data_IF_865206536733
#
_entry.id   IF_865206536733
#
_cell.length_a   1.000
_cell.length_b   1.000
_cell.length_c   1.000
_cell.angle_alpha   90.00
_cell.angle_beta   90.00
_cell.angle_gamma   90.00
#
_symmetry.space_group_name_H-M   'P 1'
#
loop_
_entity.id
_entity.type
_entity.pdbx_description
1 polymer ?
#
# COMPACT_ATOMS: atom_id res chain seq x y z
N UNK A 1 -15.52 -10.08 -2.51
CA UNK A 1 -14.60 -11.03 -2.37
C UNK A 1 -13.18 -11.04 -2.88
N UNK A 2 -12.08 -11.19 -2.25
CA UNK A 2 -10.70 -11.27 -2.66
C UNK A 2 -10.51 -12.05 -4.18
N UNK A 3 -10.15 -11.66 -4.74
CA UNK A 3 -9.71 -12.20 -6.30
C UNK A 3 -8.53 -11.96 -6.74
N UNK A 4 -7.55 -11.24 -6.50
CA UNK A 4 -5.78 -11.10 -6.69
C UNK A 4 -5.12 -10.95 -5.62
N UNK A 5 -4.17 -11.54 -5.08
CA UNK A 5 -3.73 -11.72 -4.73
C UNK A 5 -1.98 -11.07 -5.20
N UNK A 6 -1.64 -9.82 -4.83
CA UNK A 6 -0.32 -9.42 -5.11
C UNK A 6 0.79 -9.99 -4.66
N UNK A 7 1.95 -9.61 -5.75
CA UNK A 7 3.64 -10.33 -5.68
C UNK A 7 4.42 -9.24 -5.05
N UNK A 8 5.40 -9.35 -4.49
CA UNK A 8 6.44 -8.77 -3.82
C UNK A 8 7.14 -7.49 -4.75
N UNK A 9 7.29 -8.53 -6.09
CA UNK A 9 7.42 -7.34 -7.30
C UNK A 9 6.96 -6.37 -7.43
N UNK A 10 5.48 -7.18 -7.81
CA UNK A 10 4.78 -5.90 -8.29
C UNK A 10 4.56 -5.00 -7.03
N UNK A 11 4.23 -4.85 -5.75
CA UNK A 11 4.24 -4.22 -4.46
C UNK A 11 5.09 -3.02 -4.33
N UNK A 12 6.31 -3.51 -5.03
CA UNK A 12 7.83 -2.52 -4.76
C UNK A 12 7.55 -1.40 -6.38
N UNK A 13 7.36 -2.25 -7.31
CA UNK A 13 7.18 -1.09 -8.63
C UNK A 13 5.96 -0.29 -7.97
N UNK A 14 5.00 -0.84 -7.86
CA UNK A 14 3.77 0.38 -7.67
C UNK A 14 4.01 1.40 -5.97
N UNK A 15 4.71 0.61 -5.44
CA UNK A 15 5.36 2.03 -4.34
C UNK A 15 6.22 2.76 -4.88
N UNK A 16 7.58 2.13 -5.66
CA UNK A 16 8.55 2.74 -6.56
C UNK A 16 7.95 3.99 -7.79
N UNK A 17 7.60 3.33 -8.34
CA UNK A 17 7.12 3.81 -10.00
C UNK A 17 6.28 4.60 -10.14
N UNK A 18 5.40 4.14 -9.06
CA UNK A 18 3.91 4.62 -9.22
C UNK A 18 3.30 5.04 -10.82
N UNK A 19 3.19 3.98 -11.32
CA UNK A 19 2.70 4.14 -13.11
C UNK A 19 1.17 4.22 -13.06
N UNK A 20 1.02 5.57 -13.82
CA UNK A 20 -0.03 6.16 -13.96
C UNK A 20 -1.22 5.21 -15.25
N UNK A 21 -0.55 4.38 -15.64
CA UNK A 21 -1.28 3.37 -17.04
C UNK A 21 -2.24 2.50 -15.50
N UNK A 22 -1.69 2.41 -14.09
CA UNK A 22 -2.67 1.05 -13.78
C UNK A 22 -3.10 1.47 -12.37
N UNK A 23 -3.21 3.25 -12.56
CA UNK A 23 -3.70 3.89 -11.54
C UNK A 23 -6.11 3.34 -11.75
N UNK A 24 -5.89 3.70 -12.70
CA UNK A 24 -7.55 3.32 -13.06
C UNK A 24 -7.89 1.65 -12.82
N UNK A 25 -7.33 0.64 -13.48
CA UNK A 25 -7.52 -0.92 -12.80
C UNK A 25 -6.98 -1.23 -11.29
N UNK A 26 -6.29 -0.39 -10.63
CA UNK A 26 -5.41 -0.58 -9.62
C UNK A 26 -6.96 -0.08 -8.58
N UNK A 27 -7.45 1.00 -8.65
CA UNK A 27 -8.72 1.41 -8.09
C UNK A 27 -10.09 1.00 -8.05
N UNK A 28 -10.12 0.16 -8.98
CA UNK A 28 -11.56 -0.79 -9.78
C UNK A 28 -11.87 -1.81 -9.16
N UNK A 29 -10.07 -2.63 -8.71
CA UNK A 29 -10.15 -3.84 -7.98
C UNK A 29 -9.66 -3.95 -6.99
N UNK A 30 -9.68 -2.73 -5.74
CA UNK A 30 -8.86 -2.28 -4.67
C UNK A 30 -10.11 -3.16 -3.60
N UNK A 31 -10.90 -3.20 -3.83
CA UNK A 31 -11.92 -4.46 -2.91
C UNK A 31 -11.42 -5.56 -3.43
N UNK A 32 -10.81 -6.25 -4.54
CA UNK A 32 -10.39 -7.36 -4.46
C UNK A 32 -8.85 -7.36 -4.37
N UNK A 33 -8.07 -6.65 -4.25
CA UNK A 33 -6.56 -6.93 -4.17
C UNK A 33 -6.15 -7.51 -2.50
N UNK A 34 -5.37 -8.39 -2.43
CA UNK A 34 -4.81 -8.50 -1.53
C UNK A 34 -3.04 -9.08 -1.57
N UNK A 35 -2.75 -8.89 0.04
CA UNK A 35 -1.38 -9.09 -0.18
C UNK A 35 -1.43 -10.12 0.84
N UNK A 36 -0.02 -10.98 0.95
CA UNK A 36 0.22 -11.81 2.19
C UNK A 36 0.90 -11.09 3.04
N UNK A 37 0.61 -11.87 4.68
CA UNK A 37 1.83 -11.41 5.63
C UNK A 37 3.08 -11.68 4.82
N UNK A 38 3.55 -12.39 4.23
CA UNK A 38 5.21 -12.58 3.67
C UNK A 38 5.02 -11.86 2.99
N UNK A 39 4.33 -11.48 1.91
CA UNK A 39 4.80 -9.66 1.21
C UNK A 39 5.07 -8.35 1.72
N UNK A 40 4.11 -8.27 3.14
CA UNK A 40 4.28 -7.42 3.95
C UNK A 40 5.46 -7.21 4.75
N UNK A 41 6.06 -8.37 5.35
CA UNK A 41 7.46 -8.53 5.82
C UNK A 41 8.47 -8.32 4.85
N UNK A 42 8.58 -8.92 3.41
CA UNK A 42 9.49 -8.13 2.28
C UNK A 42 9.52 -7.05 2.52
N UNK A 43 8.59 -6.32 1.92
CA UNK A 43 8.86 -4.89 1.71
C UNK A 43 8.94 -4.34 3.12
N UNK A 44 8.51 -4.35 4.59
CA UNK A 44 9.59 -3.59 5.58
C UNK A 44 10.71 -4.20 5.98
N UNK A 45 10.93 -5.38 5.57
CA UNK A 45 12.77 -5.44 5.26
C UNK A 45 13.47 -4.85 3.98
N UNK A 46 12.69 -4.73 3.15
CA UNK A 46 13.25 -3.30 1.98
C UNK A 46 12.87 -1.98 2.24
N UNK A 47 11.90 -1.91 2.87
CA UNK A 47 12.23 -0.25 3.71
C UNK A 47 13.09 -0.22 4.51
N UNK A 48 13.14 -1.10 6.06
CA UNK A 48 14.56 -1.10 6.76
C UNK A 48 15.42 -1.08 5.79
N UNK A 49 16.13 -1.47 4.90
CA UNK A 49 17.08 -1.37 4.15
C UNK A 49 17.63 -0.18 3.31
N UNK A 50 16.49 0.65 3.07
CA UNK A 50 16.58 1.66 2.16
C UNK A 50 17.12 2.79 2.51
N UNK A 51 17.72 3.70 1.42
CA UNK A 51 18.17 4.65 1.89
C UNK A 51 17.32 6.09 2.99
N UNK A 52 16.12 5.86 3.29
CA UNK A 52 15.22 6.78 4.04
C UNK A 52 13.95 5.51 4.36
N UNK A 53 14.56 4.89 5.74
CA UNK A 53 13.84 4.17 6.34
C UNK A 53 12.49 4.23 6.71
N UNK A 54 12.54 5.54 7.40
CA UNK A 54 11.20 5.93 8.18
C UNK A 54 10.28 6.23 7.05
N UNK A 55 10.25 7.15 5.98
CA UNK A 55 9.60 7.28 5.04
C UNK A 55 9.29 5.98 4.00
N UNK A 56 9.83 4.98 3.76
CA UNK A 56 9.48 3.94 3.15
C UNK A 56 8.87 3.05 3.89
N UNK A 57 9.12 2.67 5.70
CA UNK A 57 8.12 1.58 6.42
C UNK A 57 6.97 2.63 6.13
N UNK A 58 6.45 4.03 6.48
CA UNK A 58 5.37 4.33 6.37
C UNK A 58 4.21 4.11 5.50
N UNK A 59 4.93 4.35 3.84
CA UNK A 59 4.71 3.72 2.29
C UNK A 59 4.05 2.56 2.82
N UNK A 60 4.71 1.73 3.29
CA UNK A 60 4.48 0.17 3.24
C UNK A 60 2.96 -0.32 4.01
N UNK A 61 3.62 0.70 5.59
CA UNK A 61 2.25 0.51 6.50
C UNK A 61 0.86 1.04 5.64
N UNK A 62 1.19 2.19 5.21
CA UNK A 62 -0.34 2.71 4.41
C UNK A 62 -0.87 1.93 3.59
N UNK A 63 0.84 0.80 2.60
CA UNK A 63 0.23 -0.03 1.55
C UNK A 63 -0.69 -1.54 2.20
N UNK A 64 -0.02 -1.79 3.48
CA UNK A 64 -0.86 -2.69 4.13
C UNK A 64 -2.49 -2.42 5.02
N UNK A 65 -2.59 -1.35 5.13
CA UNK A 65 -3.86 -0.95 5.85
C UNK A 65 -5.38 -1.43 4.66
N UNK A 66 -5.45 -2.13 4.25
CA UNK A 66 -6.70 -2.92 3.22
C UNK A 66 -7.90 -1.91 2.90
N UNK A 67 -7.17 -0.97 2.38
CA UNK A 67 -8.07 0.08 1.39
C UNK A 67 -7.23 0.76 0.83
N UNK A 68 -6.50 0.19 -0.12
CA UNK A 68 -5.10 1.14 -1.29
C UNK A 68 -6.02 1.49 -2.18
N UNK A 69 -6.21 2.99 -1.72
CA UNK A 69 -6.56 3.51 -2.92
C UNK A 69 -5.54 3.81 -3.44
N UNK A 70 -4.98 3.95 -4.95
CA UNK A 70 -3.88 4.72 -5.55
C UNK A 70 -3.85 5.98 -5.25
N UNK A 71 -4.54 6.77 -5.20
CA UNK A 71 -4.22 8.56 -4.52
C UNK A 71 -3.59 8.74 -3.20
N UNK A 72 -3.62 7.10 -2.21
CA UNK A 72 -2.98 7.56 -0.84
C UNK A 72 -0.81 7.10 -1.36
N UNK A 73 -0.92 6.69 -2.51
CA UNK A 73 0.20 6.53 -3.00
C UNK A 73 0.75 8.07 -4.24
N UNK A 74 -0.28 9.17 -4.04
CA UNK A 74 0.18 10.12 -5.12
C UNK A 74 0.31 11.00 -3.98
N UNK A 75 0.19 11.62 -2.71
CA UNK A 75 0.44 12.74 -2.46
C UNK A 75 1.53 12.54 -1.10
N UNK A 76 2.47 13.40 -1.03
CA UNK A 76 3.76 13.27 0.05
C UNK A 76 3.16 14.32 0.82
N UNK A 77 1.96 14.39 1.41
CA UNK A 77 1.35 14.92 2.56
C UNK A 77 1.14 13.80 3.47
N UNK A 78 1.68 14.13 4.32
CA UNK A 78 1.44 13.56 5.71
C UNK A 78 0.01 13.06 6.21
N UNK A 79 -0.28 12.21 6.15
CA UNK A 79 -1.92 11.69 6.53
C UNK A 79 -1.91 11.93 7.94
N UNK A 80 -2.71 12.42 8.83
CA UNK A 80 -2.87 12.93 9.78
C UNK A 80 -3.22 11.33 10.90
N UNK A 81 -3.12 10.57 11.39
CA UNK A 81 -2.53 9.09 12.46
C UNK A 81 -4.39 9.46 12.73
N UNK A 82 -5.08 10.32 12.54
CA UNK A 82 -6.43 10.71 12.63
C UNK A 82 -8.02 9.83 11.88
N UNK A 83 -7.22 10.02 10.74
CA UNK A 83 -8.09 8.98 9.46
C UNK A 83 -7.71 7.17 9.22
N UNK A 84 -6.97 6.92 10.03
CA UNK A 84 -7.01 6.10 10.29
C UNK A 84 -7.74 4.82 11.27
N UNK A 85 -8.10 5.66 11.98
CA UNK A 85 -8.79 5.30 12.47
C UNK A 85 -10.76 4.75 12.03
N UNK A 86 -10.48 5.70 11.01
CA UNK A 86 -11.84 5.74 10.70
C UNK A 86 -11.94 4.34 9.17
N UNK A 87 -11.25 3.74 9.10
CA UNK A 87 -11.02 2.01 8.39
C UNK A 87 -11.49 1.07 9.19
N UNK A 88 -11.36 1.12 10.69
CA UNK A 88 -11.98 0.36 11.34
C UNK A 88 -12.87 0.53 12.56
N UNK A 89 -13.70 -0.08 12.38
CA UNK A 89 -15.15 0.07 13.27
C UNK A 89 -15.92 0.76 12.11
N UNK A 90 -16.57 -0.38 11.39
CA UNK A 90 -17.74 -0.23 11.32
C UNK A 90 -18.39 -1.65 10.84
N UNK A 91 -18.27 -2.79 12.02
CA UNK A 91 -19.40 -3.68 12.11
C UNK A 91 -18.73 -4.43 13.78
#
# INVERSE_FOLDING_TARGET
MLRYALDTNFCIRVLRDRPQSLRERFNENANALCISDVVLYELLYGAEKSQDPVKHRRQVELFGCCHVKFSVLSDGHEYPSSKLQTASFSA
#
